data_IF_245092977369
#
_entry.id   IF_245092977369
#
_cell.length_a   1.000
_cell.length_b   1.000
_cell.length_c   1.000
_cell.angle_alpha   90.00
_cell.angle_beta   90.00
_cell.angle_gamma   90.00
#
_symmetry.space_group_name_H-M   'P 1'
#
loop_
_entity.id
_entity.type
_entity.pdbx_description
1 polymer ?
#
# COMPACT_ATOMS: atom_id res chain seq x y z
N UNK A 1 17.61 -11.48 1.65
CA UNK A 1 17.33 -10.25 2.14
C UNK A 1 15.83 -9.72 2.60
N UNK A 2 16.07 -10.01 4.25
CA UNK A 2 14.77 -9.69 5.19
C UNK A 2 14.72 -8.12 5.27
N UNK A 3 14.11 -7.64 5.11
CA UNK A 3 13.70 -5.92 4.78
C UNK A 3 12.64 -6.06 5.64
N UNK A 4 13.02 -5.95 6.55
CA UNK A 4 12.77 -4.98 8.46
C UNK A 4 12.26 -3.68 8.03
N UNK A 5 10.84 -3.54 7.54
CA UNK A 5 10.47 -2.41 7.28
C UNK A 5 10.28 -1.22 8.44
N UNK A 6 10.49 -0.15 8.40
CA UNK A 6 10.22 0.65 9.83
C UNK A 6 9.38 0.84 10.91
N UNK A 7 8.53 -0.07 10.75
CA UNK A 7 6.93 -0.37 11.85
C UNK A 7 7.00 -1.48 12.61
N UNK A 8 8.48 -2.27 13.37
CA UNK A 8 8.66 -3.23 13.83
C UNK A 8 9.29 -2.82 15.10
N UNK A 9 9.41 -2.04 15.18
CA UNK A 9 10.76 -2.11 16.98
C UNK A 9 9.90 -2.93 18.18
N UNK A 10 8.14 -3.25 17.51
CA UNK A 10 8.20 -3.88 19.21
C UNK A 10 7.21 -5.66 18.59
N UNK A 11 7.24 -5.98 17.30
CA UNK A 11 6.37 -6.31 16.76
C UNK A 11 4.67 -6.61 17.80
N UNK A 12 3.84 -7.04 17.63
CA UNK A 12 2.70 -7.26 18.76
C UNK A 12 3.75 -6.58 19.90
N UNK A 13 2.71 -5.81 20.70
CA UNK A 13 3.45 -5.21 22.06
C UNK A 13 3.18 -6.08 23.18
N UNK A 14 4.32 -6.38 23.90
CA UNK A 14 3.54 -7.33 25.03
C UNK A 14 2.35 -7.11 25.90
N UNK A 15 2.21 -6.08 25.11
CA UNK A 15 0.35 -5.55 25.73
C UNK A 15 -0.54 -5.82 24.80
N UNK A 16 -0.41 -5.90 23.48
CA UNK A 16 -1.78 -5.88 22.64
C UNK A 16 -2.99 -7.18 22.84
N UNK A 17 -2.11 -7.72 24.02
CA UNK A 17 -3.49 -8.70 24.35
C UNK A 17 -4.34 -8.03 25.27
N UNK A 18 -3.90 -6.59 26.10
CA UNK A 18 -5.03 -5.79 26.69
C UNK A 18 -6.12 -5.10 25.17
N UNK A 19 -5.62 -5.06 24.31
CA UNK A 19 -6.45 -4.31 23.47
C UNK A 19 -6.83 -4.99 22.00
N UNK A 20 -6.25 -6.03 21.99
CA UNK A 20 -6.65 -7.48 21.11
C UNK A 20 -8.09 -7.41 20.78
N UNK A 21 -8.15 -6.64 19.47
CA UNK A 21 -9.49 -6.85 18.83
C UNK A 21 -9.23 -7.69 17.01
N UNK A 22 -9.77 -9.21 17.68
CA UNK A 22 -9.36 -10.27 15.90
C UNK A 22 -10.31 -9.49 14.85
N UNK A 23 -11.06 -8.30 14.84
CA UNK A 23 -11.61 -8.19 13.46
C UNK A 23 -10.74 -6.49 13.35
N UNK A 24 -10.15 -5.85 13.97
CA UNK A 24 -9.47 -4.73 14.12
C UNK A 24 -8.13 -4.63 14.58
N UNK A 25 -7.05 -4.48 14.28
CA UNK A 25 -5.85 -4.25 15.02
C UNK A 25 -5.55 -3.13 15.28
N UNK A 26 -4.86 -2.69 16.55
CA UNK A 26 -4.71 -1.49 17.12
C UNK A 26 -3.93 -0.74 16.43
N UNK A 27 -4.17 0.30 15.93
CA UNK A 27 -3.63 1.44 14.84
C UNK A 27 -4.42 2.19 13.81
N UNK A 28 -3.38 2.77 13.13
CA UNK A 28 -3.50 3.90 12.23
C UNK A 28 -5.48 3.42 11.06
N UNK A 29 -6.34 3.83 11.71
CA UNK A 29 -7.81 3.67 10.97
C UNK A 29 -8.99 3.05 11.95
N UNK A 30 -8.21 2.84 13.44
CA UNK A 30 -9.49 2.43 14.49
C UNK A 30 -10.32 3.35 14.80
N UNK A 31 -9.76 5.08 14.84
CA UNK A 31 -10.60 6.08 15.42
C UNK A 31 -10.85 6.57 14.20
N UNK A 32 -12.31 7.39 13.96
CA UNK A 32 -12.21 8.72 13.43
C UNK A 32 -12.15 9.82 13.61
N UNK A 33 -12.27 10.48 15.40
CA UNK A 33 -11.64 11.17 15.66
C UNK A 33 -10.97 10.96 16.82
N UNK A 34 -9.77 11.27 16.94
CA UNK A 34 -8.71 11.84 18.52
C UNK A 34 -9.20 11.62 19.53
N UNK A 35 -10.48 12.11 20.26
CA UNK A 35 -11.38 12.51 21.31
C UNK A 35 -11.74 11.43 21.63
N UNK A 36 -12.11 10.48 20.38
CA UNK A 36 -12.79 8.96 20.90
C UNK A 36 -11.76 7.72 21.87
N UNK A 37 -10.68 8.23 22.15
CA UNK A 37 -9.61 7.78 22.72
C UNK A 37 -10.23 7.71 24.51
N UNK A 38 -9.99 6.63 25.12
CA UNK A 38 -10.02 6.64 26.61
C UNK A 38 -8.87 6.98 26.76
N UNK A 39 -8.65 7.30 28.36
CA UNK A 39 -7.58 7.51 29.03
C UNK A 39 -6.50 6.47 29.22
N UNK A 40 -6.84 5.20 28.84
CA UNK A 40 -5.67 4.05 28.86
C UNK A 40 -5.42 3.93 27.71
N UNK A 41 -6.22 4.14 26.48
CA UNK A 41 -5.73 4.51 25.19
C UNK A 41 -5.05 5.50 24.61
N UNK A 42 -4.86 6.46 25.63
CA UNK A 42 -4.66 7.64 25.45
C UNK A 42 -2.83 7.45 26.10
N UNK A 43 -2.77 6.41 27.55
CA UNK A 43 -1.29 6.23 27.65
C UNK A 43 -0.93 5.05 26.71
N UNK A 44 -1.44 4.51 26.03
CA UNK A 44 -1.06 3.21 24.85
C UNK A 44 -0.58 4.07 24.06
N UNK A 45 -1.65 4.56 23.54
CA UNK A 45 -0.96 5.09 22.57
C UNK A 45 0.04 6.62 22.50
N UNK A 46 0.19 7.14 23.60
CA UNK A 46 1.58 7.80 23.54
C UNK A 46 3.08 6.87 24.19
N UNK A 47 2.51 6.13 24.78
CA UNK A 47 4.07 5.53 24.98
C UNK A 47 4.22 4.44 24.17
N UNK A 48 3.52 3.81 23.22
CA UNK A 48 3.92 2.78 22.19
C UNK A 48 3.49 3.33 20.47
N UNK A 49 2.81 4.36 20.38
CA UNK A 49 2.03 5.10 19.35
C UNK A 49 0.97 3.57 18.64
N UNK A 50 0.68 4.28 17.03
CA UNK A 50 -0.52 3.62 16.85
C UNK A 50 -0.16 3.10 15.59
N UNK A 51 0.79 2.50 15.43
CA UNK A 51 0.76 1.27 14.62
C UNK A 51 1.34 1.90 12.80
N UNK A 52 1.46 1.50 11.77
CA UNK A 52 2.27 2.09 11.09
C UNK A 52 1.14 2.41 9.86
N UNK A 53 1.23 4.14 9.53
CA UNK A 53 0.12 4.25 8.93
C UNK A 53 0.42 4.04 6.85
N UNK A 54 1.41 3.41 6.92
CA UNK A 54 1.43 2.86 5.49
C UNK A 54 1.65 1.27 5.53
N UNK A 55 0.87 0.55 6.30
CA UNK A 55 0.46 -0.56 6.19
C UNK A 55 -0.07 -1.04 5.36
N UNK A 56 -0.64 -0.64 4.11
CA UNK A 56 -1.34 -0.68 3.22
C UNK A 56 -0.63 -0.05 1.98
N UNK A 57 0.47 0.24 1.82
CA UNK A 57 1.41 0.94 1.18
C UNK A 57 1.64 0.05 -0.15
N UNK A 58 1.87 -1.00 -0.13
CA UNK A 58 2.14 -2.08 -1.14
C UNK A 58 0.93 -2.64 -2.00
N UNK A 59 -0.41 -2.32 -1.77
CA UNK A 59 -1.31 -2.77 -2.21
C UNK A 59 -1.86 -1.23 -2.70
N UNK A 60 -1.51 -0.02 -1.75
CA UNK A 60 -2.10 1.11 -2.76
C UNK A 60 -0.69 1.68 -3.78
N UNK A 61 0.02 1.05 -3.93
CA UNK A 61 1.43 1.16 -4.73
C UNK A 61 0.86 0.31 -6.31
N UNK A 62 0.89 -0.89 -6.14
CA UNK A 62 0.15 -2.01 -7.20
C UNK A 62 -1.34 -1.17 -7.30
N UNK A 63 -2.34 -1.03 -6.86
CA UNK A 63 -3.39 -0.07 -7.33
C UNK A 63 -2.85 0.73 -8.76
N UNK A 64 -2.15 1.54 -7.79
CA UNK A 64 -1.94 2.89 -8.67
C UNK A 64 -1.38 2.58 -9.89
N UNK A 65 -0.05 1.57 -9.77
CA UNK A 65 0.38 1.41 -10.81
C UNK A 65 -0.62 0.75 -12.27
N UNK A 66 -1.05 -0.17 -11.79
CA UNK A 66 -2.31 -1.00 -12.58
C UNK A 66 -3.31 0.07 -13.24
N UNK A 67 -3.45 1.17 -12.40
CA UNK A 67 -4.38 1.92 -12.91
C UNK A 67 -3.87 2.82 -13.92
N UNK A 68 -2.45 3.47 -13.60
CA UNK A 68 -1.66 4.23 -14.42
C UNK A 68 -1.55 3.25 -15.92
N UNK A 69 -1.35 2.10 -15.44
CA UNK A 69 -0.86 0.92 -16.93
C UNK A 69 -2.70 0.88 -18.13
N UNK A 70 -3.59 0.80 -17.18
CA UNK A 70 -4.64 0.75 -17.76
C UNK A 70 -5.34 1.91 -18.49
N UNK A 71 -5.09 2.98 -17.63
CA UNK A 71 -4.52 4.61 -18.52
C UNK A 71 -3.97 4.92 -19.56
N UNK A 72 -2.86 4.35 -19.74
CA UNK A 72 -1.92 4.18 -20.86
C UNK A 72 -2.24 2.73 -22.07
N UNK A 73 -3.33 2.35 -21.53
CA UNK A 73 -3.55 1.03 -22.77
C UNK A 73 -2.93 -0.28 -22.43
N UNK A 74 -2.35 0.14 -21.30
CA UNK A 74 -1.09 -1.66 -20.74
C UNK A 74 -0.24 -1.41 -21.51
N UNK A 75 0.44 -0.54 -21.91
CA UNK A 75 2.26 -0.43 -22.01
C UNK A 75 2.68 1.17 -21.26
N UNK A 76 3.29 0.95 -20.66
CA UNK A 76 4.34 1.76 -19.57
C UNK A 76 5.54 1.97 -19.80
N UNK A 77 6.08 3.25 -19.72
CA UNK A 77 7.46 3.34 -19.55
C UNK A 77 8.13 3.24 -17.77
N UNK A 78 9.19 3.37 -17.59
CA UNK A 78 10.11 2.89 -16.43
C UNK A 78 9.33 4.36 -15.79
N UNK A 79 9.81 5.42 -16.00
CA UNK A 79 9.87 6.91 -16.22
C UNK A 79 8.25 7.24 -15.63
N UNK A 80 7.23 6.57 -15.91
CA UNK A 80 5.28 6.50 -15.70
C UNK A 80 4.91 5.90 -14.68
N UNK A 81 6.28 4.72 -14.29
CA UNK A 81 5.59 4.04 -12.94
C UNK A 81 6.74 4.47 -11.81
N UNK A 82 7.36 4.87 -11.69
CA UNK A 82 8.88 6.30 -10.88
C UNK A 82 8.33 6.58 -9.66
N UNK A 83 7.14 7.23 -10.00
CA UNK A 83 6.55 8.36 -9.07
C UNK A 83 5.86 7.38 -8.07
N UNK A 84 5.15 6.16 -8.17
CA UNK A 84 5.00 5.37 -7.00
C UNK A 84 5.90 4.29 -6.69
N UNK A 85 7.00 4.26 -7.30
CA UNK A 85 8.40 3.95 -6.61
C UNK A 85 9.15 4.55 -5.93
N UNK A 86 10.72 3.69 -5.56
CA UNK A 86 11.50 4.12 -4.56
C UNK A 86 13.13 4.03 -5.53
N UNK A 87 12.65 5.18 -6.67
CA UNK A 87 14.27 5.32 -7.56
C UNK A 87 15.17 5.36 -6.45
N UNK A 88 16.08 4.92 -6.48
CA UNK A 88 17.53 5.05 -5.97
C UNK A 88 18.02 6.67 -6.36
N UNK A 89 17.31 7.40 -6.86
CA UNK A 89 18.18 8.83 -7.32
C UNK A 89 17.01 9.76 -7.57
N UNK A 90 16.90 10.91 -7.18
CA UNK A 90 16.08 11.80 -7.99
C UNK A 90 16.02 12.14 -9.57
N UNK A 91 14.94 12.43 -9.92
CA UNK A 91 15.43 12.96 -11.56
C UNK A 91 16.29 14.22 -11.97
N UNK A 92 17.07 13.54 -12.15
CA UNK A 92 18.26 15.17 -12.80
C UNK A 92 18.11 14.99 -14.50
N UNK A 93 16.95 15.89 -14.85
CA UNK A 93 17.01 15.77 -16.76
C UNK A 93 17.93 16.26 -16.85
N UNK A 94 19.12 15.96 -16.42
CA UNK A 94 20.17 16.27 -17.76
C UNK A 94 21.18 14.79 -18.13
N UNK A 95 20.58 14.04 -19.55
CA UNK A 95 21.44 13.06 -20.12
C UNK A 95 21.80 12.07 -19.45
N UNK A 96 22.38 12.04 -18.09
CA UNK A 96 22.64 10.77 -17.05
C UNK A 96 21.89 9.76 -17.34
N UNK A 97 22.97 8.73 -17.53
CA UNK A 97 22.02 7.22 -17.78
C UNK A 97 21.45 6.92 -16.47
N UNK A 98 20.50 6.82 -16.62
CA UNK A 98 19.03 6.41 -16.15
C UNK A 98 19.40 5.56 -14.64
N UNK A 99 18.25 6.04 -13.54
CA UNK A 99 19.06 5.12 -12.66
C UNK A 99 18.65 3.76 -13.18
N UNK A 100 19.20 2.60 -12.67
CA UNK A 100 18.91 0.87 -13.04
C UNK A 100 17.55 0.97 -13.25
N UNK A 101 16.94 0.31 -14.60
CA UNK A 101 15.48 -0.12 -14.14
C UNK A 101 15.27 -0.65 -13.28
N UNK A 102 16.24 -1.36 -12.86
CA UNK A 102 15.71 -2.57 -11.31
C UNK A 102 14.93 -2.05 -10.55
N UNK A 103 14.90 -0.90 -10.37
CA UNK A 103 13.66 -0.16 -9.43
C UNK A 103 12.07 -0.70 -9.44
N UNK A 104 11.54 -1.23 -10.46
CA UNK A 104 10.57 -1.69 -11.13
C UNK A 104 9.86 -2.67 -11.56
N UNK A 105 11.09 -3.74 -10.73
CA UNK A 105 11.13 -5.04 -11.36
C UNK A 105 10.28 -5.66 -10.69
N UNK A 106 10.16 -5.52 -9.27
CA UNK A 106 8.82 -6.21 -8.18
C UNK A 106 7.62 -5.51 -8.65
N UNK A 107 7.29 -4.56 -9.50
CA UNK A 107 5.85 -4.18 -9.95
C UNK A 107 5.76 -4.93 -11.28
N UNK A 108 6.42 -4.81 -12.09
CA UNK A 108 7.01 -6.19 -13.43
C UNK A 108 6.13 -7.23 -12.83
N UNK A 109 7.48 -7.87 -11.74
CA UNK A 109 6.57 -9.31 -11.76
C UNK A 109 5.15 -9.42 -10.99
N UNK A 110 4.97 -8.17 -10.05
CA UNK A 110 3.77 -8.46 -9.45
C UNK A 110 2.28 -8.36 -10.03
N UNK A 111 2.56 -7.50 -11.10
CA UNK A 111 1.22 -7.28 -12.35
C UNK A 111 1.81 -8.24 -13.51
N UNK A 112 2.48 -8.93 -13.80
CA UNK A 112 3.11 -9.87 -14.88
C UNK A 112 3.38 -9.13 -16.23
N UNK A 113 4.04 -7.70 -16.23
CA UNK A 113 4.70 -7.77 -16.70
C UNK A 113 5.39 -7.89 -17.72
N UNK A 114 5.62 -7.54 -19.24
CA UNK A 114 7.33 -8.23 -19.89
C UNK A 114 7.28 -6.93 -20.48
N UNK A 115 8.58 -6.73 -20.53
CA UNK A 115 9.85 -6.08 -20.86
C UNK A 115 10.02 -5.90 -22.20
N UNK A 116 9.62 -5.43 -23.33
CA UNK A 116 9.37 -4.74 -24.98
C UNK A 116 10.70 -3.96 -25.16
N UNK A 117 11.18 -4.12 -26.37
CA UNK A 117 12.15 -3.29 -27.05
C UNK A 117 11.75 -2.54 -28.17
N UNK A 118 11.01 -0.83 -28.36
CA UNK A 118 10.78 -0.36 -29.02
C UNK A 118 11.51 -0.30 -30.51
N UNK A 119 11.16 0.22 -31.72
CA UNK A 119 12.12 0.78 -33.06
C UNK A 119 13.10 1.30 -32.70
N UNK A 120 12.89 2.44 -31.19
CA UNK A 120 13.86 3.50 -31.50
C UNK A 120 14.84 3.01 -30.21
N UNK A 121 14.80 1.67 -29.90
CA UNK A 121 15.76 0.57 -28.76
C UNK A 121 15.21 1.78 -26.98
N UNK A 122 14.55 2.07 -26.98
CA UNK A 122 14.03 2.42 -25.69
C UNK A 122 13.35 0.93 -25.09
N UNK A 123 13.52 0.47 -24.12
CA UNK A 123 12.56 -0.70 -23.07
C UNK A 123 11.05 0.14 -22.89
N UNK A 124 9.96 -0.09 -22.94
CA UNK A 124 8.77 -0.55 -22.42
C UNK A 124 8.19 -1.70 -21.80
N UNK A 125 7.03 -1.59 -21.02
CA UNK A 125 6.60 -2.51 -20.10
C UNK A 125 5.01 -3.03 -20.68
N UNK A 126 5.00 -4.01 -20.98
CA UNK A 126 3.50 -4.84 -21.42
C UNK A 126 3.23 -5.25 -20.72
N UNK A 127 1.78 -5.16 -20.26
CA UNK A 127 0.72 -5.99 -19.14
C UNK A 127 -0.51 -5.78 -19.49
N UNK A 128 -0.37 -7.75 -20.49
CA UNK A 128 -1.50 -7.99 -21.36
C UNK A 128 -2.77 -8.25 -20.37
N UNK A 129 -2.62 -8.69 -19.40
CA UNK A 129 -3.81 -9.18 -17.96
C UNK A 129 -4.38 -8.16 -17.69
N UNK A 130 -3.80 -6.89 -17.68
CA UNK A 130 -4.57 -5.58 -17.06
C UNK A 130 -5.55 -5.22 -18.37
N UNK A 131 -5.05 -5.72 -19.69
CA UNK A 131 -5.79 -5.12 -20.23
C UNK A 131 -7.41 -5.67 -20.75
N UNK A 132 -6.49 -7.05 -20.55
CA UNK A 132 -8.14 -7.78 -20.58
C UNK A 132 -9.39 -7.24 -19.29
N UNK A 133 -8.67 -6.99 -18.14
CA UNK A 133 -10.14 -6.62 -17.13
C UNK A 133 -10.69 -5.34 -17.84
N UNK A 134 -9.84 -4.46 -18.61
CA UNK A 134 -10.82 -3.48 -18.70
C UNK A 134 -11.72 -3.21 -20.46
N UNK A 135 -11.51 -4.34 -20.91
CA UNK A 135 -12.55 -5.05 -21.88
C UNK A 135 -13.35 -6.03 -21.60
N UNK A 136 -13.07 -6.49 -20.45
CA UNK A 136 -13.87 -7.48 -19.72
C UNK A 136 -15.50 -7.19 -19.02
N UNK A 137 -15.38 -5.99 -18.73
CA UNK A 137 -16.51 -5.38 -18.39
C UNK A 137 -17.68 -5.80 -19.38
N UNK A 138 -17.81 -5.65 -20.50
CA UNK A 138 -18.53 -6.09 -21.68
C UNK A 138 -18.71 -7.33 -22.57
N UNK A 139 -17.35 -7.74 -22.18
CA UNK A 139 -17.14 -9.11 -22.92
C UNK A 139 -17.66 -10.22 -21.91
N UNK A 140 -17.53 -9.72 -20.74
CA UNK A 140 -18.05 -10.88 -19.51
C UNK A 140 -19.89 -10.91 -19.57
N UNK A 141 -20.10 -9.61 -19.92
CA UNK A 141 -21.89 -9.54 -19.89
C UNK A 141 -22.61 -10.01 -21.41
N UNK A 142 -21.41 -9.86 -22.59
CA UNK A 142 -21.75 -10.71 -23.74
C UNK A 142 -22.12 -11.87 -23.48
N UNK A 143 -21.77 -12.75 -22.69
CA UNK A 143 -21.92 -14.12 -22.34
C UNK A 143 -23.17 -14.82 -21.48
N UNK A 144 -23.87 -13.38 -20.94
CA UNK A 144 -24.52 -13.26 -19.90
C UNK A 144 -26.78 -12.87 -20.89
N UNK A 145 -27.27 -13.88 -19.68
CA UNK A 145 -28.61 -13.25 -20.50
C UNK A 145 -29.27 -12.10 -19.62
N UNK A 146 -30.50 -11.44 -20.29
CA UNK A 146 -30.82 -10.14 -19.83
C UNK A 146 -30.80 -9.88 -18.32
N UNK A 147 -31.68 -11.07 -18.10
CA UNK A 147 -31.94 -11.38 -16.74
C UNK A 147 -30.22 -11.36 -15.66
N UNK A 148 -29.65 -12.16 -16.05
CA UNK A 148 -28.27 -12.03 -15.12
C UNK A 148 -27.76 -10.32 -15.04
N UNK A 149 -27.71 -9.81 -16.39
CA UNK A 149 -26.99 -8.36 -16.32
C UNK A 149 -27.83 -7.34 -15.76
N UNK A 150 -28.98 -8.00 -15.35
CA UNK A 150 -29.82 -6.72 -14.96
C UNK A 150 -30.14 -6.96 -13.11
N UNK A 151 -29.99 -8.84 -13.05
CA UNK A 151 -29.55 -9.11 -11.77
C UNK A 151 -28.31 -8.38 -11.40
N UNK A 152 -27.04 -8.15 -11.88
CA UNK A 152 -25.60 -8.04 -11.91
C UNK A 152 -26.19 -6.11 -11.73
N UNK A 153 -26.54 -5.78 -12.83
CA UNK A 153 -26.84 -4.27 -12.76
C UNK A 153 -27.49 -4.09 -11.41
N UNK A 154 -28.52 -4.37 -10.50
CA UNK A 154 -29.60 -4.61 -9.39
C UNK A 154 -28.18 -4.61 -7.87
N UNK A 155 -27.56 -5.55 -8.18
CA UNK A 155 -26.68 -5.86 -6.97
C UNK A 155 -25.71 -4.66 -6.88
N UNK A 156 -25.44 -3.94 -8.08
CA UNK A 156 -24.26 -2.79 -8.27
C UNK A 156 -24.78 -1.57 -7.95
N UNK A 157 -26.38 -1.72 -8.29
CA UNK A 157 -27.04 0.19 -7.90
C UNK A 157 -27.50 0.40 -9.13
N UNK A 158 -26.88 0.15 -10.34
CA UNK A 158 -27.38 0.76 -11.92
C UNK A 158 -28.37 0.81 -11.99
N UNK A 159 -29.09 1.93 -12.29
CA UNK A 159 -30.50 1.98 -13.29
C UNK A 159 -30.40 1.63 -14.36
N UNK A 160 -31.50 0.58 -14.81
CA UNK A 160 -31.44 -0.23 -15.99
C UNK A 160 -32.93 0.58 -16.56
N UNK A 161 -33.56 1.81 -16.19
CA UNK A 161 -34.68 2.21 -16.53
C UNK A 161 -34.52 2.37 -18.10
N UNK A 162 -35.24 2.20 -18.72
CA UNK A 162 -35.51 2.37 -20.72
C UNK A 162 -34.51 1.54 -21.26
N UNK A 163 -33.92 0.81 -20.73
CA UNK A 163 -33.06 -0.65 -21.45
C UNK A 163 -33.92 -1.84 -21.64
N UNK A 164 -34.34 -1.47 -22.91
CA UNK A 164 -35.27 -3.26 -23.18
C UNK A 164 -35.00 -4.67 -24.06
N UNK A 165 -34.06 -4.06 -24.90
CA UNK A 165 -32.67 -5.08 -25.42
C UNK A 165 -31.63 -5.56 -24.50
N UNK A 166 -31.51 -7.05 -24.67
CA UNK A 166 -30.17 -7.33 -24.11
C UNK A 166 -28.81 -6.23 -24.02
N UNK A 167 -29.03 -5.91 -25.72
CA UNK A 167 -27.56 -5.56 -26.46
C UNK A 167 -27.63 -4.06 -25.28
N UNK A 168 -28.49 -3.16 -25.34
CA UNK A 168 -29.25 -1.91 -24.58
C UNK A 168 -28.43 -1.97 -23.22
N UNK A 169 -29.15 -3.45 -22.04
CA UNK A 169 -28.36 -3.30 -20.94
C UNK A 169 -27.15 -3.87 -21.00
N UNK A 170 -26.40 -4.50 -21.49
CA UNK A 170 -25.20 -4.86 -21.39
C UNK A 170 -24.16 -3.62 -22.19
N UNK A 171 -24.65 -2.81 -23.37
CA UNK A 171 -23.96 -1.35 -23.06
C UNK A 171 -24.33 -0.16 -22.19
N UNK A 172 -25.50 -0.55 -22.08
CA UNK A 172 -25.87 0.69 -20.93
C UNK A 172 -25.37 0.38 -19.36
N UNK A 173 -25.16 -0.91 -19.06
CA UNK A 173 -24.57 -1.50 -17.56
C UNK A 173 -22.89 -1.79 -17.37
N UNK A 174 -22.74 -1.88 -18.66
CA UNK A 174 -20.62 -1.98 -19.15
C UNK A 174 -20.71 -0.21 -19.12
N UNK A 175 -21.15 0.51 -19.50
CA UNK A 175 -20.51 2.09 -19.50
C UNK A 175 -21.03 2.97 -18.21
N UNK A 176 -22.21 2.55 -17.44
CA UNK A 176 -22.27 2.72 -15.78
C UNK A 176 -21.10 2.23 -15.21
N UNK A 177 -20.58 1.13 -15.36
CA UNK A 177 -19.51 0.20 -14.07
C UNK A 177 -18.10 1.25 -14.73
N UNK A 178 -18.13 1.27 -16.00
CA UNK A 178 -16.79 2.13 -16.72
C UNK A 178 -17.01 3.81 -15.84
N UNK A 179 -18.15 4.08 -15.99
CA UNK A 179 -18.46 6.04 -15.32
C UNK A 179 -18.06 5.67 -14.02
N UNK A 180 -18.66 5.02 -13.61
CA UNK A 180 -18.16 4.57 -11.91
C UNK A 180 -16.47 4.24 -11.73
N UNK A 181 -16.01 3.84 -12.47
CA UNK A 181 -14.72 3.40 -11.95
C UNK A 181 -13.76 4.70 -12.50
N UNK A 182 -14.17 5.70 -13.47
CA UNK A 182 -13.54 6.58 -14.17
C UNK A 182 -14.40 7.81 -12.50
N UNK A 183 -15.15 8.12 -11.73
CA UNK A 183 -15.74 8.50 -10.86
C UNK A 183 -14.58 8.31 -9.76
N UNK A 184 -14.62 7.02 -9.56
CA UNK A 184 -13.70 6.37 -8.06
C UNK A 184 -12.32 7.30 -8.60
N UNK A 185 -11.81 7.38 -10.35
CA UNK A 185 -10.53 8.01 -9.79
C UNK A 185 -10.54 9.56 -10.30
N UNK A 186 -11.84 10.07 -9.36
CA UNK A 186 -11.80 11.56 -9.56
C UNK A 186 -11.18 12.07 -8.26
N UNK A 187 -11.16 11.51 -6.93
CA UNK A 187 -10.48 11.79 -5.75
C UNK A 187 -9.26 11.97 -6.49
N UNK A 188 -9.05 13.76 -5.92
CA UNK A 188 -7.79 14.15 -6.14
C UNK A 188 -6.62 13.64 -6.21
N UNK A 189 -6.45 13.50 -8.03
CA UNK A 189 -5.18 12.22 -8.25
C UNK A 189 -3.53 13.08 -8.09
N UNK A 190 -3.10 12.46 -6.94
CA UNK A 190 -2.13 13.27 -6.58
C UNK A 190 -1.23 12.03 -7.99
N UNK A 191 -0.21 12.65 -8.44
CA UNK A 191 0.53 12.40 -9.60
C UNK A 191 1.91 11.02 -9.18
N UNK A 192 1.73 10.85 -8.21
CA UNK A 192 2.24 10.43 -7.31
C UNK A 192 1.88 9.63 -5.67
N UNK A 193 3.00 8.47 -5.53
CA UNK A 193 2.27 7.69 -4.45
C UNK A 193 2.82 8.51 -2.74
N UNK A 194 1.97 9.06 -2.01
CA UNK A 194 2.26 9.65 -0.92
C UNK A 194 2.42 8.41 0.16
N UNK A 195 3.45 8.39 0.92
CA UNK A 195 3.44 7.99 2.32
C UNK A 195 3.06 9.05 2.96
N UNK A 196 2.26 8.36 4.34
CA UNK A 196 1.74 8.95 5.23
C UNK A 196 3.09 9.02 6.51
N UNK A 197 3.06 10.31 6.99
CA UNK A 197 4.22 10.32 8.34
C UNK A 197 3.48 9.86 9.46
N UNK A 198 4.65 9.10 9.79
CA UNK A 198 4.18 8.44 11.41
C UNK A 198 3.46 9.72 12.53
N UNK A 199 2.81 10.12 13.08
CA UNK A 199 2.57 10.40 13.92
C UNK A 199 2.62 9.62 15.46
N UNK A 200 3.13 10.46 16.29
CA UNK A 200 3.56 10.28 17.66
C UNK A 200 2.42 10.25 18.54
N UNK A 201 1.05 10.16 18.62
CA UNK A 201 0.25 9.67 19.27
C UNK A 201 -1.22 10.63 18.59
N UNK A 202 -1.98 9.13 18.42
CA UNK A 202 -3.23 10.12 17.73
C UNK A 202 -4.44 10.43 18.83
N UNK A 203 -3.25 10.22 20.49
CA UNK A 203 -4.29 11.04 21.27
C UNK A 203 -4.38 12.86 20.83
N UNK A 204 -5.24 13.62 21.65
CA UNK A 204 -4.93 15.19 21.47
C UNK A 204 -4.01 15.63 22.39
N UNK A 205 -3.53 16.63 22.11
CA UNK A 205 -2.86 17.29 22.97
C UNK A 205 -2.73 17.63 24.44
N UNK A 206 -4.07 17.84 24.72
CA UNK A 206 -4.53 17.76 26.32
C UNK A 206 -4.29 16.52 27.20
N UNK A 207 -4.79 15.12 26.04
CA UNK A 207 -4.83 13.81 26.40
C UNK A 207 -2.98 13.40 26.80
N UNK A 208 -2.56 13.80 26.12
CA UNK A 208 -0.95 13.58 25.77
C UNK A 208 -0.07 14.23 27.20
N UNK A 209 -0.93 15.82 27.19
CA UNK A 209 -0.45 16.71 28.08
C UNK A 209 -0.57 16.00 29.88
N UNK A 210 -1.90 15.48 29.98
CA UNK A 210 -2.24 14.79 31.02
C UNK A 210 -1.59 13.04 31.32
N UNK A 211 -1.16 12.28 30.37
CA UNK A 211 -0.17 11.72 30.46
C UNK A 211 0.97 11.98 30.88
N UNK A 212 1.79 12.92 29.84
CA UNK A 212 2.80 13.59 30.20
C UNK A 212 2.80 13.66 31.78
N UNK A 213 1.95 14.50 32.56
CA UNK A 213 1.71 15.17 33.57
C UNK A 213 2.06 13.88 34.78
N UNK A 214 0.93 13.16 34.41
CA UNK A 214 0.76 11.73 35.19
C UNK A 214 2.20 11.29 35.49
N UNK A 215 3.52 10.86 33.98
CA UNK A 215 4.42 10.33 33.92
C UNK A 215 5.47 11.41 34.88
N UNK A 216 5.25 12.59 35.23
CA UNK A 216 6.06 13.98 35.83
C UNK A 216 5.50 13.06 37.17
N UNK A 217 4.46 13.30 37.50
CA UNK A 217 4.15 13.12 39.07
C UNK A 217 4.48 11.81 39.45
N UNK A 218 4.27 10.72 38.77
CA UNK A 218 4.91 8.99 39.13
C UNK A 218 6.28 9.30 39.31
N UNK A 219 6.96 9.96 38.30
CA UNK A 219 8.62 9.97 38.74
C UNK A 219 8.69 11.01 39.95
N UNK A 220 8.33 12.27 40.14
CA UNK A 220 8.49 12.58 41.34
C UNK A 220 8.41 12.18 42.73
N UNK A 221 7.10 11.33 42.59
CA UNK A 221 6.78 10.68 43.55
C UNK A 221 7.68 9.14 44.02
N UNK A 222 8.37 8.55 43.19
CA UNK A 222 9.41 7.55 43.04
C UNK A 222 10.35 8.30 44.15
N UNK A 223 10.73 8.81 43.21
CA UNK A 223 12.20 9.79 43.99
C UNK A 223 11.98 10.29 45.62
N UNK A 224 10.76 10.80 45.48
CA UNK A 224 10.40 11.26 46.97
C UNK A 224 10.63 9.99 48.06
N UNK A 225 9.93 8.97 47.52
CA UNK A 225 9.61 7.75 48.63
C UNK A 225 11.19 7.43 48.27
N UNK A 226 12.28 7.52 47.67
CA UNK A 226 13.56 6.92 47.36
C UNK A 226 14.21 7.75 48.69
N UNK A 227 13.65 8.99 48.88
CA UNK A 227 14.53 9.70 49.87
C UNK A 227 13.66 9.82 51.00
N UNK A 228 12.56 9.37 51.20
CA UNK A 228 12.63 8.42 52.47
C UNK A 228 13.08 7.68 52.87
N UNK A 229 13.21 6.62 51.92
CA UNK A 229 13.82 5.32 51.93
C UNK A 229 15.21 5.32 52.65
N UNK A 230 16.04 6.22 51.90
CA UNK A 230 17.50 6.81 52.04
C UNK A 230 17.49 7.33 52.92
N UNK A 231 16.57 7.70 54.03
CA UNK A 231 16.66 8.43 55.43
C UNK A 231 17.92 7.79 56.27
N UNK A 232 18.52 8.58 56.94
CA UNK A 232 19.43 7.92 58.00
C UNK A 232 18.48 7.01 58.94
N UNK A 233 17.47 7.11 59.34
CA UNK A 233 16.51 6.20 60.09
C UNK A 233 15.95 4.97 59.79
N UNK A 234 15.86 4.63 58.34
CA UNK A 234 15.38 3.84 57.71
C UNK A 234 16.28 3.13 57.03
N UNK A 235 17.21 4.01 56.44
CA UNK A 235 18.85 3.51 55.58
C UNK A 235 19.35 2.05 56.12
N UNK A 236 19.53 0.70 55.15
CA UNK A 236 20.03 0.28 56.18
C UNK A 236 19.62 -1.10 56.54
N UNK A 237 18.01 -0.40 57.31
CA UNK A 237 17.01 -1.54 57.98
C UNK A 237 16.23 -1.98 57.25
N UNK A 238 15.87 -4.01 57.68
CA UNK A 238 15.21 -4.00 56.87
C UNK A 238 13.50 -3.66 57.72
N UNK A 239 12.52 -3.33 56.75
CA UNK A 239 11.13 -2.70 57.36
C UNK A 239 9.95 -4.14 57.18
N UNK A 240 9.31 -3.95 58.18
CA UNK A 240 8.39 -5.27 58.02
C UNK A 240 6.78 -4.69 58.25
N UNK A 241 5.83 -6.04 57.32
CA UNK A 241 4.51 -5.26 56.87
C UNK A 241 4.42 -4.59 55.84
N UNK A 242 3.91 -3.49 55.60
CA UNK A 242 3.27 -2.68 54.55
C UNK A 242 4.59 -2.16 53.67
N UNK A 243 5.31 -1.72 54.90
CA UNK A 243 6.27 -0.89 54.76
C UNK A 243 7.86 -1.81 54.15
N UNK A 244 8.20 -3.05 54.87
CA UNK A 244 9.04 -4.18 54.31
C UNK A 244 8.42 -3.98 52.71
N UNK A 245 7.48 -4.36 52.18
CA UNK A 245 6.84 -4.69 51.23
C UNK A 245 6.74 -3.71 50.16
N UNK A 246 6.90 -2.26 50.60
CA UNK A 246 7.38 -0.69 49.38
C UNK A 246 8.77 -1.00 49.19
N UNK A 247 9.82 -1.02 50.41
CA UNK A 247 11.19 -1.10 50.16
C UNK A 247 11.34 -2.22 49.20
N UNK A 248 10.69 -3.82 49.02
CA UNK A 248 11.02 -4.77 48.76
C UNK A 248 10.79 -4.28 47.05
N UNK A 249 9.54 -3.80 46.57
CA UNK A 249 9.31 -3.08 45.33
C UNK A 249 9.60 -2.11 44.55
N UNK A 250 9.94 -1.31 45.72
CA UNK A 250 10.92 0.11 45.49
C UNK A 250 11.51 0.21 43.87
N UNK A 251 12.89 -0.45 43.84
CA UNK A 251 13.53 -0.50 42.26
C UNK A 251 12.40 -0.84 41.50
N UNK A 252 11.55 -1.99 41.54
CA UNK A 252 10.99 -1.84 40.58
C UNK A 252 9.27 -0.36 39.63
N UNK A 253 9.32 0.46 41.00
CA UNK A 253 8.51 1.37 41.28
C UNK A 253 9.57 2.20 40.16
N UNK A 254 10.74 2.58 40.70
CA UNK A 254 11.74 3.26 39.87
C UNK A 254 12.19 2.87 38.60
N UNK A 255 12.27 1.87 38.48
CA UNK A 255 12.39 1.14 36.61
C UNK A 255 10.80 1.44 36.31
N UNK A 256 10.14 1.46 36.69
CA UNK A 256 8.66 1.82 35.88
C UNK A 256 8.50 3.11 36.13
N UNK A 257 8.74 4.23 36.78
CA UNK A 257 8.80 5.29 36.65
C UNK A 257 9.61 6.19 35.49
N UNK A 258 10.65 5.32 35.09
CA UNK A 258 12.06 5.74 34.42
C UNK A 258 11.69 5.42 33.05
N UNK A 259 11.00 4.48 32.79
CA UNK A 259 10.71 3.53 31.76
C UNK A 259 9.27 4.37 31.19
N UNK A 260 8.64 5.38 31.82
CA UNK A 260 7.65 5.60 31.23
C UNK A 260 7.89 6.72 30.82
N UNK A 261 9.10 7.31 31.09
CA UNK A 261 9.72 8.85 30.13
C UNK A 261 10.43 8.30 29.42
N UNK A 262 10.88 7.74 29.71
CA UNK A 262 12.58 6.99 28.61
C UNK A 262 12.06 6.14 27.60
N UNK A 263 10.87 5.67 27.35
CA UNK A 263 10.18 5.17 26.45
C UNK A 263 9.37 6.22 25.42
N UNK A 264 8.62 7.20 25.49
CA UNK A 264 8.53 7.94 24.74
C UNK A 264 9.44 9.73 24.26
N UNK A 265 10.15 9.16 24.99
CA UNK A 265 11.65 10.00 24.70
C UNK A 265 12.42 9.43 23.04
N UNK A 266 12.45 8.07 23.49
CA UNK A 266 13.34 7.60 22.66
C UNK A 266 13.03 7.21 21.34
N UNK A 267 11.43 7.01 21.43
CA UNK A 267 10.40 7.00 20.44
C UNK A 267 10.21 8.04 19.74
N UNK A 268 10.28 9.57 20.28
CA UNK A 268 9.89 10.44 19.59
C UNK A 268 11.64 10.43 18.78
N UNK A 269 12.48 10.70 18.99
CA UNK A 269 13.81 10.84 18.38
C UNK A 269 13.63 9.83 17.04
N UNK A 270 13.08 8.79 16.86
CA UNK A 270 12.70 7.54 16.21
C UNK A 270 12.14 7.77 15.37
N UNK A 271 10.90 8.37 15.58
CA UNK A 271 9.36 9.00 14.89
C UNK A 271 9.73 10.32 13.87
N UNK A 272 10.71 11.14 14.79
CA UNK A 272 11.55 11.93 14.23
C UNK A 272 12.48 11.78 12.80
N UNK A 273 13.07 10.98 12.98
CA UNK A 273 14.19 10.21 12.06
C UNK A 273 13.50 9.56 11.11
N UNK A 274 12.15 8.47 11.26
CA UNK A 274 11.80 8.01 10.34
C UNK A 274 11.03 8.64 9.37
N UNK A 275 10.46 9.97 10.05
CA UNK A 275 9.07 11.00 9.44
C UNK A 275 10.16 11.39 8.24
N UNK A 276 11.87 11.55 8.84
CA UNK A 276 12.65 12.39 7.85
C UNK A 276 12.95 11.83 6.33
N UNK A 277 12.82 10.26 6.75
CA UNK A 277 13.25 9.21 5.49
C UNK A 277 11.91 9.11 4.61
N UNK A 278 10.40 9.30 5.52
CA UNK A 278 9.86 9.24 4.51
C UNK A 278 9.49 10.67 3.56
N UNK A 279 9.91 11.75 4.28
CA UNK A 279 9.30 12.98 3.51
C UNK A 279 10.72 12.95 1.90
N UNK A 280 11.80 12.68 3.02
CA UNK A 280 12.59 12.59 1.85
C UNK A 280 12.25 11.63 0.67
N UNK A 281 11.95 10.30 0.38
CA UNK A 281 11.01 9.07 -0.53
C UNK A 281 9.66 9.82 -1.33
N UNK A 282 9.12 11.14 -0.53
CA UNK A 282 7.96 11.57 -0.75
C UNK A 282 8.28 12.65 -2.38
N UNK A 283 9.49 13.45 -1.25
CA UNK A 283 9.94 14.71 -2.06
C UNK A 283 10.70 13.80 -3.51
N UNK A 284 11.15 12.42 -3.32
CA UNK A 284 11.60 11.89 -4.56
C UNK A 284 11.01 11.84 -5.70
N UNK A 285 9.74 11.13 -5.14
CA UNK A 285 8.77 10.63 -6.05
C UNK A 285 8.12 11.85 -6.89
N UNK A 286 7.56 12.71 -5.88
CA UNK A 286 7.40 14.26 -6.48
C UNK A 286 8.34 15.01 -7.41
N UNK A 287 9.33 14.72 -7.36
CA UNK A 287 10.52 15.34 -7.88
C UNK A 287 10.15 14.71 -9.47
N UNK A 288 9.74 13.27 -9.52
CA UNK A 288 9.80 12.18 -10.43
C UNK A 288 8.58 12.10 -11.67
N UNK A 289 7.77 12.79 -10.70
CA UNK A 289 5.78 13.40 -11.39
C UNK A 289 5.79 14.90 -11.86
N UNK A 290 6.80 15.52 -11.33
CA UNK A 290 6.70 16.83 -11.55
C UNK A 290 7.91 16.49 -12.99
N UNK A 291 8.91 16.10 -13.56
CA UNK A 291 9.62 15.96 -14.62
C UNK A 291 9.13 15.07 -15.54
N UNK A 292 8.03 14.04 -15.16
CA UNK A 292 7.02 13.50 -16.07
C UNK A 292 6.03 14.38 -16.67
N UNK A 293 5.73 15.19 -15.65
CA UNK A 293 4.36 16.18 -16.66
C UNK A 293 5.70 17.11 -17.35
N UNK A 294 6.77 17.58 -17.13
CA UNK A 294 7.41 18.78 -18.00
C UNK A 294 8.00 18.00 -19.19
N UNK A 295 8.58 16.60 -19.47
CA UNK A 295 8.94 15.94 -20.30
C UNK A 295 9.76 16.30 -21.40
N UNK A 296 10.94 16.61 -21.21
CA UNK A 296 12.09 16.59 -22.12
C UNK A 296 12.00 15.58 -23.81
N UNK A 297 12.68 15.98 -24.33
CA UNK A 297 12.31 15.29 -25.77
C UNK A 297 12.57 13.58 -25.55
N UNK A 298 13.75 13.46 -24.85
CA UNK A 298 13.71 12.01 -24.69
C UNK A 298 12.65 11.23 -23.68
N UNK A 299 12.25 11.60 -22.71
CA UNK A 299 10.70 11.11 -22.32
C UNK A 299 9.49 10.99 -23.04
N UNK A 300 9.22 12.32 -23.82
CA UNK A 300 8.28 12.15 -25.11
C UNK A 300 8.80 11.22 -25.82
N UNK A 301 9.33 10.94 -26.26
CA UNK A 301 10.31 9.91 -27.19
C UNK A 301 9.11 8.60 -26.43
N UNK A 302 10.37 8.12 -25.92
CA UNK A 302 9.96 6.86 -24.27
C UNK A 302 8.11 6.81 -24.55
N UNK A 303 7.65 7.73 -24.29
CA UNK A 303 5.91 7.47 -23.86
C UNK A 303 5.38 7.92 -24.82
N UNK A 304 5.99 8.19 -26.43
CA UNK A 304 4.65 7.88 -28.38
C UNK A 304 5.15 6.52 -27.73
N UNK A 305 6.81 5.60 -27.61
CA UNK A 305 7.22 4.45 -28.26
C UNK A 305 5.95 3.50 -27.24
N UNK A 306 5.54 3.87 -26.19
CA UNK A 306 4.85 2.98 -25.02
C UNK A 306 3.33 2.88 -25.60
N UNK A 307 3.01 4.26 -26.18
CA UNK A 307 1.51 4.18 -26.97
C UNK A 307 1.33 3.99 -28.07
N UNK A 308 2.29 3.21 -28.81
CA UNK A 308 2.33 2.37 -30.29
C UNK A 308 2.12 0.95 -29.79
N UNK A 309 2.95 0.70 -28.91
CA UNK A 309 2.71 -0.04 -28.71
C UNK A 309 1.14 -0.62 -27.77
N UNK A 310 1.26 0.27 -27.29
CA UNK A 310 -0.31 -0.10 -26.44
C UNK A 310 -1.80 -0.59 -27.24
N UNK A 311 -1.18 -0.13 -28.67
CA UNK A 311 -2.24 0.12 -29.99
C UNK A 311 -1.98 -1.41 -30.74
N UNK A 312 -0.62 -1.76 -30.76
CA UNK A 312 -0.08 -2.84 -31.45
C UNK A 312 -1.44 -4.46 -30.60
N UNK A 313 -0.95 -4.27 -29.75
CA UNK A 313 -1.11 -5.67 -28.55
C UNK A 313 -2.69 -5.46 -29.09
N UNK A 314 -3.02 -6.53 -29.75
CA UNK A 314 -4.61 -6.44 -29.93
C UNK A 314 -5.30 -7.01 -28.85
N UNK A 315 -5.89 -6.49 -28.36
CA UNK A 315 -6.98 -6.48 -27.46
C UNK A 315 -7.55 -8.04 -28.18
N UNK A 316 -7.67 -9.44 -27.35
CA UNK A 316 -7.87 -10.28 -28.08
C UNK A 316 -9.19 -10.62 -27.23
N UNK A 317 -10.20 -10.23 -28.35
CA UNK A 317 -11.61 -10.71 -28.34
C UNK A 317 -11.86 -12.24 -28.79
N UNK A 318 -12.97 -12.31 -27.43
CA UNK A 318 -13.57 -13.57 -27.92
C UNK A 318 -13.38 -14.71 -29.73
N UNK A 319 -13.65 -13.26 -30.60
CA UNK A 319 -13.77 -14.10 -31.94
C UNK A 319 -12.09 -14.64 -32.65
N UNK A 320 -11.16 -14.56 -31.42
CA UNK A 320 -9.70 -14.34 -31.73
C UNK A 320 -9.37 -16.08 -31.05
N UNK A 321 -10.35 -16.22 -30.45
CA UNK A 321 -10.62 -17.97 -30.49
C UNK A 321 -10.90 -19.07 -31.29
N UNK A 322 -9.67 -18.81 -32.09
CA UNK A 322 -9.78 -20.67 -33.05
C UNK A 322 -9.83 -21.59 -32.03
N UNK A 323 -10.46 -21.63 -31.07
CA UNK A 323 -10.64 -23.11 -30.77
C UNK A 323 -11.44 -24.19 -31.89
N UNK A 324 -10.47 -24.91 -32.67
CA UNK A 324 -10.57 -26.29 -33.18
C UNK A 324 -10.35 -26.74 -32.09
N UNK A 325 -11.04 -26.91 -30.64
CA UNK A 325 -11.00 -28.12 -30.03
C UNK A 325 -11.58 -29.41 -31.11
N UNK A 326 -10.63 -30.00 -31.16
CA UNK A 326 -11.13 -31.57 -32.30
C UNK A 326 -9.62 -32.25 -32.79
N UNK A 327 -8.63 -32.09 -32.93
CA UNK A 327 -7.46 -32.86 -33.31
C UNK A 327 -7.18 -32.54 -32.43
N UNK A 328 -5.95 -33.98 -31.70
CA UNK A 328 -4.81 -34.36 -30.83
C UNK A 328 -4.25 -34.14 -32.05
N UNK A 329 -2.99 -33.48 -31.04
CA UNK A 329 -1.79 -33.66 -31.88
C UNK A 329 -1.09 -34.75 -32.51
N UNK A 330 -1.35 -36.03 -31.91
CA UNK A 330 -1.49 -37.17 -31.79
C UNK A 330 -1.85 -37.74 -33.54
N UNK A 331 -2.76 -37.70 -33.49
CA UNK A 331 -4.30 -37.55 -35.17
C UNK A 331 -3.10 -36.43 -36.49
N UNK A 332 -2.78 -35.55 -36.36
CA UNK A 332 -2.36 -34.58 -37.15
C UNK A 332 -0.83 -35.47 -37.48
N UNK A 333 0.12 -35.77 -36.68
CA UNK A 333 1.50 -36.67 -36.94
C UNK A 333 0.77 -38.02 -37.44
N UNK A 334 -0.05 -39.08 -37.40
CA UNK A 334 -0.77 -40.17 -38.07
C UNK A 334 -0.74 -39.60 -39.15
N UNK A 335 -1.84 -39.14 -39.42
CA UNK A 335 -1.76 -38.36 -40.81
C UNK A 335 -1.13 -38.14 -41.60
N UNK A 336 0.31 -37.30 -41.17
CA UNK A 336 1.19 -36.80 -42.09
C UNK A 336 1.91 -38.34 -41.94
N UNK A 337 2.27 -39.08 -41.30
CA UNK A 337 2.67 -40.54 -41.22
C UNK A 337 2.20 -41.05 -42.59
N UNK A 338 1.23 -41.61 -42.55
CA UNK A 338 0.14 -42.12 -43.34
C UNK A 338 0.55 -41.69 -44.31
N UNK A 339 0.23 -40.03 -45.01
CA UNK A 339 0.43 -39.66 -46.33
C UNK A 339 1.97 -39.82 -46.91
N UNK A 340 3.04 -40.08 -46.06
CA UNK A 340 4.50 -40.32 -46.30
C UNK A 340 4.92 -41.50 -46.17
N UNK A 341 4.42 -42.54 -45.60
CA UNK A 341 4.40 -43.78 -46.04
C UNK A 341 3.36 -44.87 -46.33
N UNK A 342 2.12 -44.40 -46.05
CA UNK A 342 0.93 -45.42 -46.89
C UNK A 342 0.77 -45.54 -48.06
N UNK A 343 1.71 -45.86 -48.84
CA UNK A 343 1.53 -46.62 -50.21
C UNK A 343 2.73 -47.51 -50.38
N UNK A 344 2.10 -48.23 -50.67
CA UNK A 344 2.42 -49.82 -51.17
C UNK A 344 1.13 -50.74 -50.93
#
# INVERSE_FOLDING_TARGET
NMFFGPSYWWGPSPFDFLFYNPYQPYGVNRYRDPSELSFLESVFSFLFGDGDPNSDLEDRRYRAIAQVVRDNGGAVTAEQIAPYMNPDRAYSGSGGAMPDEGFILPAIQALKGTPEVTEDGDIVYVFDELQESAGGGAAALGGMSAREIKGLAQAEGISTAGMYDRDDLAAGVSAALAARGARGASSVRRPYLEEQEYQFSLATGGQQFAVAALGALNLVGALYLGNLLASPYIAGRTLVGLLGFVQTIYPALVAYALAFVAVPVARFFKVKADNAAIEARNRDRASWAYALQKAGGDVKRKLAGAKRLSTQTKVIGKDDIDYSTGESAVDQELKDWDKKFGKD
#
